data_IF_413590087801
#
_entry.id   IF_413590087801
#
_cell.length_a   1.000
_cell.length_b   1.000
_cell.length_c   1.000
_cell.angle_alpha   90.00
_cell.angle_beta   90.00
_cell.angle_gamma   90.00
#
_symmetry.space_group_name_H-M   'P 1'
#
loop_
_entity.id
_entity.type
_entity.pdbx_description
1 polymer ?
#
# COMPACT_ATOMS: atom_id res chain seq x y z
N UNK A 1 -37.27 32.93 -50.93
CA UNK A 1 -35.83 32.76 -50.84
C UNK A 1 -35.08 33.24 -49.83
N UNK A 2 -35.14 34.39 -49.26
CA UNK A 2 -34.70 35.12 -48.21
C UNK A 2 -34.38 34.36 -46.78
N UNK A 3 -35.47 33.54 -46.09
CA UNK A 3 -35.59 32.87 -45.15
C UNK A 3 -35.22 31.56 -45.13
N UNK A 4 -35.03 31.00 -46.50
CA UNK A 4 -34.21 29.69 -46.33
C UNK A 4 -32.91 29.85 -46.45
N UNK A 5 -32.54 30.98 -46.81
CA UNK A 5 -31.05 31.25 -46.57
C UNK A 5 -30.69 31.52 -45.33
N UNK A 6 -31.27 31.75 -44.37
CA UNK A 6 -31.32 32.54 -42.95
C UNK A 6 -31.31 31.32 -42.30
N UNK A 7 -32.21 30.50 -42.29
CA UNK A 7 -32.49 29.29 -41.82
C UNK A 7 -31.13 28.00 -42.34
N UNK A 8 -30.47 28.13 -43.30
CA UNK A 8 -28.73 27.22 -43.31
C UNK A 8 -28.39 28.03 -42.71
N UNK A 9 -28.23 29.60 -42.59
CA UNK A 9 -26.96 30.02 -42.05
C UNK A 9 -26.96 29.41 -40.64
N UNK A 10 -28.54 29.77 -40.20
CA UNK A 10 -28.69 28.89 -38.17
C UNK A 10 -28.31 28.09 -37.94
N UNK A 11 -28.41 27.11 -39.02
CA UNK A 11 -28.16 25.53 -38.95
C UNK A 11 -26.95 25.17 -38.60
N UNK A 12 -25.69 26.00 -39.60
CA UNK A 12 -24.49 25.58 -39.96
C UNK A 12 -23.92 27.08 -38.20
N UNK A 13 -24.63 27.67 -37.81
CA UNK A 13 -23.67 28.68 -36.61
C UNK A 13 -24.28 27.02 -35.79
N UNK A 14 -25.14 26.88 -35.49
CA UNK A 14 -25.41 25.86 -34.39
C UNK A 14 -24.66 24.14 -34.51
N UNK A 15 -24.79 24.19 -35.54
CA UNK A 15 -23.39 22.89 -35.86
C UNK A 15 -22.01 23.13 -35.40
N UNK A 16 -21.57 24.27 -35.93
CA UNK A 16 -20.12 25.06 -35.13
C UNK A 16 -19.69 24.79 -34.08
N UNK A 17 -21.11 25.40 -33.17
CA UNK A 17 -21.07 25.40 -31.82
C UNK A 17 -21.30 24.02 -30.77
N UNK A 18 -21.60 23.16 -31.46
CA UNK A 18 -21.36 21.57 -30.94
C UNK A 18 -19.89 21.26 -30.84
N UNK A 19 -19.04 21.64 -31.72
CA UNK A 19 -18.01 20.53 -32.17
C UNK A 19 -17.02 20.94 -31.39
N UNK A 20 -16.64 22.34 -30.63
CA UNK A 20 -15.99 22.41 -29.63
C UNK A 20 -15.38 22.51 -28.21
N UNK A 21 -16.31 21.27 -27.73
CA UNK A 21 -16.23 21.26 -26.83
C UNK A 21 -16.44 19.70 -25.88
N UNK A 22 -15.90 18.64 -27.13
CA UNK A 22 -15.46 17.36 -27.03
C UNK A 22 -14.14 16.80 -27.30
N UNK A 23 -13.08 18.06 -27.37
CA UNK A 23 -11.37 17.49 -27.81
C UNK A 23 -11.35 17.51 -26.57
N UNK A 24 -10.69 18.63 -25.18
CA UNK A 24 -10.10 18.66 -23.92
C UNK A 24 -10.43 17.54 -22.86
N UNK A 25 -11.99 17.15 -23.16
CA UNK A 25 -12.15 15.93 -21.89
C UNK A 25 -11.41 14.67 -22.34
N UNK A 26 -11.89 14.47 -23.77
CA UNK A 26 -10.71 13.04 -24.58
C UNK A 26 -9.69 13.21 -24.01
N UNK A 27 -8.81 13.90 -24.25
CA UNK A 27 -7.16 14.02 -23.92
C UNK A 27 -7.38 14.05 -22.12
N UNK A 28 -8.06 14.74 -21.63
CA UNK A 28 -7.28 14.62 -20.30
C UNK A 28 -7.10 13.27 -19.86
N UNK A 29 -8.76 12.91 -20.18
CA UNK A 29 -9.20 10.90 -19.73
C UNK A 29 -7.71 10.41 -20.48
N UNK A 30 -7.11 9.98 -21.60
CA UNK A 30 -6.42 9.65 -21.69
C UNK A 30 -5.06 9.85 -21.11
N UNK A 31 -4.87 10.96 -20.78
CA UNK A 31 -3.17 11.12 -19.67
C UNK A 31 -3.34 10.62 -18.85
N UNK A 32 -4.63 10.77 -18.56
CA UNK A 32 -4.95 10.59 -16.91
C UNK A 32 -5.03 8.61 -16.99
N UNK A 33 -5.54 8.58 -17.61
CA UNK A 33 -5.60 6.68 -17.99
C UNK A 33 -4.31 6.41 -18.21
N UNK A 34 -3.58 6.75 -19.09
CA UNK A 34 -1.89 6.31 -19.60
C UNK A 34 -0.90 6.38 -17.66
N UNK A 35 -1.16 7.57 -17.32
CA UNK A 35 -0.42 7.60 -16.17
C UNK A 35 -0.95 6.58 -14.99
N UNK A 36 -2.23 6.21 -14.79
CA UNK A 36 -2.77 4.77 -13.79
C UNK A 36 -2.25 3.74 -14.32
N UNK A 37 -2.21 3.62 -15.83
CA UNK A 37 -1.65 2.33 -16.29
C UNK A 37 -0.62 1.72 -16.22
N UNK A 38 0.66 3.44 -16.48
CA UNK A 38 1.97 3.02 -16.05
C UNK A 38 2.53 2.99 -14.99
N UNK A 39 1.41 3.50 -13.28
CA UNK A 39 1.50 3.45 -12.00
C UNK A 39 1.51 1.66 -11.86
N UNK A 40 0.18 1.40 -11.89
CA UNK A 40 -0.41 -0.17 -11.90
C UNK A 40 0.70 -1.18 -12.72
N UNK A 41 1.01 -0.97 -13.75
CA UNK A 41 2.34 -1.74 -14.43
C UNK A 41 3.85 -1.33 -13.31
N UNK A 42 4.32 -0.82 -12.62
CA UNK A 42 5.31 -0.89 -11.76
C UNK A 42 5.06 -1.68 -10.60
N UNK A 43 3.69 -1.70 -10.02
CA UNK A 43 3.28 -2.42 -8.64
C UNK A 43 3.26 -3.41 -9.03
N UNK A 44 2.98 -4.06 -10.61
CA UNK A 44 2.67 -5.35 -11.06
C UNK A 44 4.40 -5.81 -11.38
N UNK A 45 5.22 -4.83 -11.80
CA UNK A 45 6.62 -5.50 -12.17
C UNK A 45 7.21 -5.75 -10.53
N UNK A 46 7.21 -4.83 -9.41
CA UNK A 46 7.13 -5.39 -8.11
C UNK A 46 6.65 -6.52 -7.53
N UNK A 47 5.57 -6.69 -7.80
CA UNK A 47 4.78 -7.91 -7.40
C UNK A 47 5.19 -9.11 -7.97
N UNK A 48 5.30 -9.25 -9.06
CA UNK A 48 5.78 -10.64 -9.91
C UNK A 48 7.25 -10.40 -9.87
N UNK A 49 8.24 -9.73 -9.37
CA UNK A 49 9.64 -10.03 -9.09
C UNK A 49 9.31 -11.03 -7.49
N UNK A 50 8.67 -10.62 -6.64
CA UNK A 50 8.63 -11.48 -5.70
C UNK A 50 8.02 -12.11 -5.42
N UNK A 51 6.72 -12.52 -6.04
CA UNK A 51 6.27 -13.61 -6.69
C UNK A 51 6.70 -15.02 -7.57
N UNK A 52 7.61 -14.68 -8.50
CA UNK A 52 8.15 -15.11 -9.32
C UNK A 52 9.31 -15.96 -8.83
N UNK A 53 9.96 -15.42 -7.70
CA UNK A 53 10.96 -16.15 -7.36
C UNK A 53 10.67 -16.74 -5.93
N UNK A 54 9.33 -16.36 -5.32
CA UNK A 54 8.80 -17.76 -4.27
C UNK A 54 8.45 -18.81 -4.97
N UNK A 55 7.67 -18.26 -6.38
CA UNK A 55 6.63 -20.06 -6.68
C UNK A 55 7.51 -20.65 -7.58
N UNK A 56 9.00 -20.04 -8.40
CA UNK A 56 10.01 -20.98 -8.68
C UNK A 56 10.32 -22.21 -8.04
N UNK A 57 9.85 -23.09 -8.60
CA UNK A 57 10.33 -24.77 -8.22
C UNK A 57 11.47 -25.11 -8.51
N UNK A 58 12.46 -25.91 -7.59
CA UNK A 58 13.58 -26.29 -8.21
C UNK A 58 14.89 -25.39 -7.98
N UNK A 59 14.65 -24.01 -7.41
CA UNK A 59 15.59 -23.11 -7.59
C UNK A 59 16.45 -23.33 -5.95
N UNK A 60 18.16 -23.75 -6.33
CA UNK A 60 18.75 -23.92 -5.40
C UNK A 60 18.87 -22.66 -4.53
N UNK A 61 19.33 -22.65 -3.62
CA UNK A 61 19.69 -21.10 -2.32
C UNK A 61 18.22 -20.44 -2.36
N UNK A 62 17.16 -20.79 -2.65
CA UNK A 62 16.19 -19.42 -3.17
C UNK A 62 15.63 -18.45 -1.97
N UNK A 63 17.01 -18.62 -1.16
CA UNK A 63 16.54 -17.86 0.61
C UNK A 63 17.63 -16.63 -0.13
N UNK A 64 18.30 -16.95 -0.42
CA UNK A 64 20.12 -15.98 -0.72
C UNK A 64 19.44 -14.79 -1.84
N UNK A 65 18.50 -15.60 -2.67
CA UNK A 65 18.29 -14.73 -3.65
C UNK A 65 17.00 -13.80 -3.11
N UNK A 66 16.29 -14.42 -2.12
CA UNK A 66 14.77 -13.83 -1.97
C UNK A 66 15.09 -12.59 -0.61
N UNK A 67 16.05 -12.87 -0.02
CA UNK A 67 16.29 -11.28 1.26
C UNK A 67 16.77 -9.94 -0.07
N UNK A 68 17.84 -10.01 -0.84
CA UNK A 68 18.23 -9.09 -1.28
C UNK A 68 16.66 -8.53 -2.38
N UNK A 69 16.11 -9.48 -2.45
CA UNK A 69 14.89 -9.04 -3.96
C UNK A 69 13.65 -8.61 -2.57
N UNK A 70 13.92 -8.73 -1.78
CA UNK A 70 12.21 -8.56 -0.37
C UNK A 70 13.50 -6.86 -0.15
N UNK A 71 14.63 -6.92 -0.01
CA UNK A 71 14.93 -5.58 0.09
C UNK A 71 14.73 -4.55 -1.04
N UNK A 72 15.32 -4.87 -2.24
CA UNK A 72 14.89 -4.64 -3.32
C UNK A 72 13.33 -3.79 -3.31
N UNK A 73 12.62 -4.17 -3.41
CA UNK A 73 10.89 -4.20 -3.52
C UNK A 73 10.44 -3.74 -1.99
N UNK A 74 11.08 -3.35 -1.56
CA UNK A 74 11.35 -2.89 -0.33
C UNK A 74 11.32 -1.16 -0.91
N UNK A 75 12.30 -0.64 -1.08
CA UNK A 75 12.66 0.44 -1.42
C UNK A 75 12.28 0.78 -2.67
N UNK A 76 11.37 0.13 -3.54
CA UNK A 76 10.62 0.43 -4.99
C UNK A 76 9.25 0.62 -4.27
N UNK A 77 9.00 0.56 -3.30
CA UNK A 77 7.53 0.61 -2.85
C UNK A 77 7.68 2.08 -1.99
N UNK A 78 8.93 2.01 -1.14
CA UNK A 78 9.48 2.99 -0.48
C UNK A 78 8.72 4.41 -1.56
N UNK A 79 10.35 4.41 -2.40
CA UNK A 79 10.23 5.60 -3.32
C UNK A 79 8.73 5.68 -4.10
N UNK A 80 7.74 4.67 -4.43
CA UNK A 80 6.33 4.76 -5.12
C UNK A 80 5.57 5.84 -4.02
N UNK A 81 5.73 5.28 -2.49
CA UNK A 81 4.79 5.72 -1.89
C UNK A 81 5.17 7.36 -1.76
N UNK A 82 6.67 7.41 -1.60
CA UNK A 82 7.18 8.62 -1.51
C UNK A 82 6.41 10.03 -2.63
N UNK A 83 6.63 9.37 -3.57
CA UNK A 83 6.60 9.92 -4.84
C UNK A 83 4.98 9.79 -5.74
N UNK A 84 4.22 8.99 -5.02
CA UNK A 84 2.66 9.24 -5.91
C UNK A 84 1.68 9.15 -4.65
N UNK A 85 2.19 8.77 -3.24
CA UNK A 85 1.33 8.21 -1.85
C UNK A 85 1.11 6.48 -1.93
N UNK A 86 0.46 6.29 -1.07
CA UNK A 86 0.07 4.90 -0.86
C UNK A 86 -0.78 4.06 -1.92
N UNK A 87 -0.44 2.79 -2.41
CA UNK A 87 -1.32 2.44 -3.58
C UNK A 87 -2.36 2.35 -3.10
N UNK A 88 -3.91 3.23 -4.09
CA UNK A 88 -4.99 3.29 -3.84
C UNK A 88 -5.88 4.05 -5.29
N UNK A 89 -7.39 3.35 -4.82
CA UNK A 89 -8.39 3.26 -6.26
C UNK A 89 -8.20 4.84 -6.76
N UNK A 90 -7.83 5.55 -5.83
CA UNK A 90 -7.56 7.38 -6.70
C UNK A 90 -6.54 7.62 -7.43
N UNK A 91 -5.08 6.91 -6.99
CA UNK A 91 -4.35 6.99 -8.19
C UNK A 91 -4.34 6.04 -9.21
N UNK A 92 -5.12 4.96 -8.77
CA UNK A 92 -4.49 4.02 -9.96
C UNK A 92 -5.60 3.66 -11.06
N UNK A 93 -6.85 4.17 -10.27
CA UNK A 93 -7.93 3.82 -11.17
C UNK A 93 -8.86 2.66 -10.63
N UNK A 94 -10.09 2.57 -10.51
CA UNK A 94 -10.78 0.96 -10.24
C UNK A 94 -10.45 -0.25 -10.76
N UNK A 95 -10.26 0.47 -12.01
CA UNK A 95 -9.73 -1.05 -12.78
C UNK A 95 -8.93 -1.45 -12.67
N UNK A 96 -7.06 -0.74 -12.56
CA UNK A 96 -6.39 -1.05 -12.43
C UNK A 96 -6.28 -1.98 -11.08
N UNK A 97 -7.08 -1.18 -10.47
CA UNK A 97 -6.52 -1.31 -8.52
C UNK A 97 -7.40 -2.67 -8.49
N UNK A 98 -8.47 -3.28 -9.21
CA UNK A 98 -9.12 -4.19 -9.12
C UNK A 98 -7.86 -5.59 -9.26
N UNK A 99 -7.05 -5.28 -10.21
CA UNK A 99 -5.80 -6.56 -10.20
C UNK A 99 -4.76 -6.95 -8.74
N UNK A 100 -4.71 -8.16 -8.51
CA UNK A 100 -4.18 -8.81 -7.33
C UNK A 100 -2.31 -8.28 -7.08
N UNK A 101 -1.76 -7.87 -9.17
CA UNK A 101 -0.49 -7.63 -8.34
C UNK A 101 -0.88 -6.28 -8.48
N UNK A 102 -1.61 -5.25 -8.38
CA UNK A 102 -1.63 -4.13 -7.72
C UNK A 102 -2.32 -4.11 -6.07
N UNK A 103 -2.97 -4.50 -6.45
CA UNK A 103 -3.53 -4.02 -4.92
C UNK A 103 -2.82 -5.33 -3.46
N UNK A 104 -1.86 -6.08 -4.08
CA UNK A 104 -1.66 -7.05 -2.79
C UNK A 104 0.02 -6.58 -3.19
N UNK A 105 0.07 -5.91 -3.83
CA UNK A 105 2.25 -5.39 -3.70
C UNK A 105 2.53 -4.43 -2.77
N UNK A 106 2.67 -3.70 -2.53
CA UNK A 106 2.69 -2.98 -1.34
C UNK A 106 2.60 -3.70 -0.09
N UNK A 107 1.44 -4.12 0.51
CA UNK A 107 1.32 -4.91 1.79
C UNK A 107 2.24 -6.06 1.75
N UNK A 108 2.13 -6.92 0.77
CA UNK A 108 2.76 -8.49 0.48
C UNK A 108 4.46 -7.91 0.99
N UNK A 109 5.05 -7.33 -0.09
CA UNK A 109 6.59 -6.53 0.06
C UNK A 109 6.71 -6.44 1.82
N UNK A 110 5.47 -4.72 2.08
CA UNK A 110 5.89 -4.87 3.66
C UNK A 110 5.98 -5.43 4.53
N UNK A 111 4.92 -6.84 4.84
CA UNK A 111 4.79 -7.44 5.28
C UNK A 111 6.28 -8.81 5.03
N UNK A 112 6.69 -8.80 3.83
CA UNK A 112 8.83 -9.27 3.71
C UNK A 112 9.54 -8.46 5.33
N UNK A 113 9.13 -7.18 4.81
CA UNK A 113 10.54 -6.38 5.41
C UNK A 113 10.05 -5.79 6.25
N UNK A 114 9.09 -6.05 7.68
CA UNK A 114 8.87 -5.08 8.50
C UNK A 114 9.80 -4.33 9.27
N UNK A 115 10.90 -5.91 9.26
CA UNK A 115 12.29 -5.29 10.07
C UNK A 115 12.73 -4.04 9.57
N UNK A 116 12.51 -3.90 8.62
CA UNK A 116 13.17 -2.14 7.90
C UNK A 116 12.75 -1.06 8.63
N UNK A 117 11.17 -1.32 7.91
CA UNK A 117 11.02 0.23 8.80
C UNK A 117 10.65 -0.09 10.46
N UNK A 118 10.44 -1.02 11.37
CA UNK A 118 10.90 -1.12 13.10
C UNK A 118 12.74 -0.55 13.26
N UNK A 119 13.20 -0.86 12.49
CA UNK A 119 14.71 -0.48 12.57
C UNK A 119 15.01 0.92 11.83
N UNK A 120 14.32 1.69 11.01
CA UNK A 120 14.57 2.86 10.58
C UNK A 120 13.12 4.19 10.70
N UNK A 121 13.51 4.73 11.47
CA UNK A 121 11.90 6.17 11.53
C UNK A 121 11.48 6.59 10.62
N UNK A 122 12.48 7.61 9.86
CA UNK A 122 12.65 7.99 8.54
C UNK A 122 11.39 7.26 7.32
N UNK A 123 12.32 6.08 7.19
CA UNK A 123 10.78 5.51 6.74
C UNK A 123 9.65 5.01 7.21
N UNK A 124 9.67 4.56 8.46
CA UNK A 124 8.50 4.48 9.20
C UNK A 124 7.67 5.94 9.28
N UNK A 125 7.70 6.64 9.35
CA UNK A 125 7.31 7.82 9.20
C UNK A 125 6.63 8.13 7.45
N UNK A 126 7.54 7.89 6.56
CA UNK A 126 6.39 7.85 5.56
C UNK A 126 5.07 6.97 5.33
N UNK A 127 5.16 5.91 5.84
CA UNK A 127 3.95 5.30 5.96
C UNK A 127 3.09 5.36 7.16
N UNK A 128 3.04 6.08 8.48
CA UNK A 128 2.70 6.76 9.23
C UNK A 128 1.82 8.08 8.43
N UNK A 129 2.53 8.65 7.86
CA UNK A 129 2.07 9.67 7.21
C UNK A 129 1.09 9.09 6.07
N UNK A 130 0.72 8.45 5.52
CA UNK A 130 -0.15 7.49 4.59
C UNK A 130 -1.44 7.29 5.47
N UNK A 131 -0.73 6.63 6.51
CA UNK A 131 -2.48 6.38 7.45
C UNK A 131 -2.89 7.90 8.06
N UNK A 132 -2.34 8.93 8.49
CA UNK A 132 -2.73 10.21 8.60
C UNK A 132 -3.40 10.92 7.81
N UNK A 133 -3.10 10.59 6.14
CA UNK A 133 -4.05 10.41 4.90
C UNK A 133 -5.17 9.46 4.70
N UNK A 134 -5.86 8.47 5.89
CA UNK A 134 -6.11 7.40 5.39
C UNK A 134 -6.06 6.60 3.84
N UNK A 135 -5.12 6.72 2.86
CA UNK A 135 -4.56 6.09 2.21
C UNK A 135 -4.03 4.35 2.59
N UNK A 136 -3.22 4.55 3.75
CA UNK A 136 -3.27 3.84 4.40
C UNK A 136 -4.08 3.09 5.74
N UNK A 137 -4.88 2.02 6.13
CA UNK A 137 -5.17 1.54 7.64
C UNK A 137 -4.24 1.71 8.41
N UNK A 138 -4.37 2.18 9.62
CA UNK A 138 -3.46 2.27 10.81
C UNK A 138 -3.54 0.68 11.51
N UNK A 139 -4.32 -0.03 11.37
CA UNK A 139 -4.70 -1.50 11.98
C UNK A 139 -3.52 -2.47 10.86
N UNK A 140 -3.28 -1.98 9.47
CA UNK A 140 -2.96 -2.59 8.51
C UNK A 140 -1.23 -2.42 8.39
N UNK A 141 -0.73 -1.14 8.68
CA UNK A 141 0.73 -0.77 9.56
C UNK A 141 1.04 -1.83 10.62
N UNK A 142 0.01 -1.45 11.81
CA UNK A 142 0.11 -2.52 12.91
C UNK A 142 0.60 -3.86 12.92
N UNK A 143 -0.30 -4.15 12.07
CA UNK A 143 -0.26 -5.75 11.11
C UNK A 143 0.80 -6.11 10.82
N UNK A 144 1.44 -5.21 9.44
CA UNK A 144 2.92 -5.14 9.17
C UNK A 144 4.12 -5.38 10.23
N UNK A 145 3.94 -3.96 11.34
CA UNK A 145 4.92 -4.39 12.17
C UNK A 145 5.03 -5.50 13.08
N UNK A 146 3.68 -5.68 13.59
CA UNK A 146 4.42 -7.49 14.48
C UNK A 146 4.27 -8.69 14.22
N UNK A 147 4.35 -8.24 12.75
CA UNK A 147 5.18 -9.56 11.69
C UNK A 147 6.75 -9.56 12.14
N UNK A 148 7.55 -8.64 12.41
CA UNK A 148 8.71 -8.71 13.08
C UNK A 148 8.97 -9.70 14.28
N UNK A 149 7.89 -9.47 14.89
CA UNK A 149 7.62 -9.22 16.19
C UNK A 149 7.54 -11.22 16.81
N UNK A 150 6.70 -11.29 15.77
CA UNK A 150 5.90 -12.45 15.26
C UNK A 150 7.18 -13.80 15.69
N UNK A 151 7.95 -13.91 15.00
CA UNK A 151 9.01 -14.64 15.90
C UNK A 151 9.91 -14.89 16.71
N UNK A 152 9.74 -13.45 17.61
CA UNK A 152 10.81 -13.38 18.42
C UNK A 152 9.89 -13.52 19.43
N UNK A 153 10.99 -14.20 20.57
CA UNK A 153 10.83 -14.74 21.96
C UNK A 153 11.71 -13.78 22.87
N UNK A 154 11.79 -13.53 24.03
CA UNK A 154 12.13 -13.76 25.65
C UNK A 154 12.95 -15.07 25.86
N UNK A 155 14.22 -15.10 27.11
CA UNK A 155 14.34 -15.66 27.64
C UNK A 155 13.58 -16.47 28.03
N UNK A 156 11.91 -16.42 28.22
CA UNK A 156 11.26 -17.33 29.03
C UNK A 156 10.13 -17.65 27.85
N UNK A 157 10.62 -17.53 26.60
CA UNK A 157 9.80 -18.14 25.81
C UNK A 157 8.73 -17.56 25.04
N UNK A 158 8.64 -16.44 25.70
CA UNK A 158 7.44 -15.48 25.44
C UNK A 158 7.60 -14.80 23.95
N UNK A 159 5.93 -14.83 23.73
CA UNK A 159 6.28 -14.36 22.26
C UNK A 159 6.27 -12.52 22.51
N UNK A 160 7.25 -11.86 21.74
CA UNK A 160 7.10 -10.53 21.80
C UNK A 160 6.10 -9.48 20.98
N UNK A 161 5.17 -10.43 21.03
CA UNK A 161 4.27 -9.21 20.03
C UNK A 161 4.24 -7.76 20.88
N UNK A 162 3.98 -6.82 19.69
CA UNK A 162 3.13 -5.51 20.23
C UNK A 162 1.89 -4.66 19.68
N UNK A 163 1.93 -5.04 18.91
CA UNK A 163 0.52 -4.76 18.29
C UNK A 163 -0.77 -4.93 18.32
N UNK A 164 -0.99 -6.45 18.62
CA UNK A 164 -2.03 -7.33 18.68
C UNK A 164 -2.92 -7.44 17.78
N UNK A 165 -2.51 -7.65 16.62
CA UNK A 165 -2.35 -7.99 14.93
C UNK A 165 -3.15 -9.37 14.83
N UNK A 166 -3.54 -10.02 13.75
CA UNK A 166 -3.64 -11.47 13.34
C UNK A 166 -2.51 -12.56 13.87
N UNK A 167 -1.26 -12.30 13.81
CA UNK A 167 0.28 -12.63 14.43
C UNK A 167 -0.04 -13.19 15.63
N UNK A 168 -0.97 -12.41 16.89
CA UNK A 168 -1.00 -12.72 18.09
C UNK A 168 -1.14 -11.46 19.07
N UNK A 169 -1.87 -12.21 20.49
CA UNK A 169 -1.80 -11.01 21.11
C UNK A 169 -0.84 -10.57 22.05
N UNK A 170 -0.13 -9.46 22.71
CA UNK A 170 0.97 -9.01 23.76
C UNK A 170 1.02 -9.86 24.61
N UNK A 171 2.17 -9.85 25.09
CA UNK A 171 2.32 -10.22 26.53
C UNK A 171 1.47 -9.20 27.50
N UNK A 172 1.01 -9.41 28.53
CA UNK A 172 0.73 -8.63 29.63
C UNK A 172 1.52 -7.48 30.42
N UNK A 173 3.06 -8.39 30.34
CA UNK A 173 3.97 -7.63 30.77
C UNK A 173 4.91 -6.72 29.62
N UNK A 174 4.30 -6.71 28.59
CA UNK A 174 4.82 -5.66 27.60
C UNK A 174 3.71 -4.97 27.21
N UNK A 175 2.86 -4.18 28.25
CA UNK A 175 1.74 -3.37 27.86
C UNK A 175 2.34 -2.06 27.19
N UNK A 176 3.49 -1.57 28.55
CA UNK A 176 3.84 -0.57 28.61
C UNK A 176 4.86 0.24 26.83
N UNK A 177 5.27 -1.18 26.81
CA UNK A 177 5.55 -1.05 25.22
C UNK A 177 4.71 -1.25 24.40
N UNK A 178 3.55 -1.49 24.22
CA UNK A 178 2.73 -2.30 23.26
C UNK A 178 1.70 -0.44 23.13
N UNK A 179 1.63 -0.59 24.46
CA UNK A 179 0.48 1.24 24.57
C UNK A 179 1.33 2.34 23.78
N UNK A 180 3.22 2.29 23.72
CA UNK A 180 3.35 3.38 23.78
C UNK A 180 4.06 2.89 21.95
N UNK A 181 4.13 1.96 21.48
CA UNK A 181 4.12 1.91 19.69
C UNK A 181 3.12 1.83 19.25
N UNK A 182 1.90 1.22 19.88
CA UNK A 182 0.39 2.00 19.28
C UNK A 182 0.42 3.23 19.28
N UNK A 183 0.63 3.81 20.17
CA UNK A 183 0.28 5.27 19.86
C UNK A 183 1.41 5.99 19.18
N UNK A 184 2.24 5.97 18.83
CA UNK A 184 3.08 6.26 17.49
C UNK A 184 2.49 6.07 16.16
N UNK A 185 2.18 5.15 15.85
CA UNK A 185 1.01 5.17 14.77
C UNK A 185 -0.66 5.40 14.67
N UNK A 186 -1.05 6.38 15.93
CA UNK A 186 -2.08 6.82 16.03
C UNK A 186 -3.21 6.09 16.18
N UNK A 187 -2.72 4.41 17.05
CA UNK A 187 -3.57 3.85 17.26
C UNK A 187 -3.65 3.78 19.10
N UNK A 188 -5.47 3.30 19.40
CA UNK A 188 -5.72 3.31 21.16
C UNK A 188 -4.81 2.26 21.67
N UNK A 189 -4.63 2.49 23.29
CA UNK A 189 -4.40 1.01 24.23
C UNK A 189 -5.01 -0.30 23.41
N UNK A 190 -4.46 -1.15 23.43
CA UNK A 190 -5.05 -2.27 23.55
C UNK A 190 -6.11 -2.95 25.36
N UNK A 191 -7.82 -3.11 25.28
CA UNK A 191 -8.13 -3.59 26.49
C UNK A 191 -7.45 -4.84 26.15
N UNK A 192 -7.87 -4.55 27.94
CA UNK A 192 -6.81 -5.86 28.87
C UNK A 192 -6.88 -7.56 28.52
N UNK A 193 -7.98 -7.64 27.62
CA UNK A 193 -8.70 -8.83 27.08
C UNK A 193 -7.79 -9.60 25.89
N UNK A 194 -7.17 -8.37 25.06
CA UNK A 194 -6.17 -8.88 24.19
C UNK A 194 -4.62 -8.84 24.11
N UNK A 195 -4.68 -8.88 25.80
CA UNK A 195 -3.19 -9.66 26.18
C UNK A 195 -3.30 -10.83 26.65
N UNK A 196 -1.82 -11.35 26.37
CA UNK A 196 -2.11 -12.80 27.38
C UNK A 196 -1.13 -13.04 28.51
N UNK A 197 -1.62 -14.09 29.79
CA UNK A 197 -0.62 -14.17 30.39
C UNK A 197 0.67 -14.61 30.20
N UNK A 198 1.68 -14.05 31.23
CA UNK A 198 3.20 -13.89 30.24
C UNK A 198 3.54 -15.58 31.19
N UNK A 199 4.43 -16.64 30.49
CA UNK A 199 4.92 -17.30 31.29
C UNK A 199 5.98 -16.63 32.09
N UNK A 200 6.04 -17.15 33.35
CA UNK A 200 6.84 -16.47 34.23
C UNK A 200 8.38 -17.63 34.85
N UNK A 201 9.15 -17.29 35.60
CA UNK A 201 9.55 -18.29 36.75
C UNK A 201 8.75 -18.76 37.68
#
# INVERSE_FOLDING_TARGET
MKYLKMLTLLSVVLFLLQTCKSADIKGYADITKKRQDSLAFELCKIYGLDQGIRKSPGMPNKWDFMLPIDSINFFKILDFTKTHGFPNKKILGQENYSHECVQASAIAILLHTPHILVNNKEYLDVFIEETNKETLKKETLALILDKYYAIRRDEFGNRRHLYGSQFGKPCKKYRRQSDSVRAVIGLAPLPDSLFVKCKSK
#
